data_IF_281017447028
#
_entry.id   IF_281017447028
#
_cell.length_a   1.000
_cell.length_b   1.000
_cell.length_c   1.000
_cell.angle_alpha   90.00
_cell.angle_beta   90.00
_cell.angle_gamma   90.00
#
_symmetry.space_group_name_H-M   'P 1'
#
loop_
_entity.id
_entity.type
_entity.pdbx_description
1 polymer ?
#
# COMPACT_ATOMS: atom_id res chain seq x y z
N UNK A 1 9.92 38.08 35.40
CA UNK A 1 9.00 39.10 36.35
C UNK A 1 8.15 37.76 36.33
N UNK A 2 7.82 36.73 37.82
CA UNK A 2 6.69 36.39 38.33
C UNK A 2 5.51 36.41 37.95
N UNK A 3 4.64 36.26 36.93
CA UNK A 3 3.01 36.64 36.20
C UNK A 3 2.33 36.86 37.55
N UNK A 4 2.61 36.48 38.69
CA UNK A 4 1.67 36.04 39.63
C UNK A 4 2.39 37.55 41.04
N UNK A 5 2.75 38.21 40.46
CA UNK A 5 3.58 39.46 41.56
C UNK A 5 2.63 40.34 41.60
N UNK A 6 2.16 41.19 42.36
CA UNK A 6 1.54 42.32 42.91
C UNK A 6 2.06 43.95 41.53
N UNK A 7 3.08 43.61 41.55
CA UNK A 7 3.61 44.55 40.42
C UNK A 7 3.96 44.50 38.64
N UNK A 8 3.48 42.42 38.54
CA UNK A 8 2.94 42.13 37.57
C UNK A 8 1.18 42.69 36.94
N UNK A 9 0.84 42.22 38.59
CA UNK A 9 -0.80 42.82 37.77
C UNK A 9 -0.72 44.42 37.94
N UNK A 10 -0.01 45.06 38.36
CA UNK A 10 -0.09 46.86 38.54
C UNK A 10 0.42 47.34 36.93
N UNK A 11 1.71 46.72 36.56
CA UNK A 11 1.86 46.91 35.18
C UNK A 11 0.94 46.50 34.32
N UNK A 12 -0.13 45.04 34.66
CA UNK A 12 -0.83 45.03 33.43
C UNK A 12 -1.92 46.07 33.78
N UNK A 13 -2.36 46.34 34.59
CA UNK A 13 -3.91 47.25 34.97
C UNK A 13 -3.48 48.66 33.79
N UNK A 14 -2.08 49.47 34.23
CA UNK A 14 -1.59 50.62 33.72
C UNK A 14 -1.17 50.00 32.02
N UNK A 15 -1.09 49.04 31.36
CA UNK A 15 -0.95 48.74 30.09
C UNK A 15 -2.41 48.47 29.35
N UNK A 16 -3.38 48.50 30.02
CA UNK A 16 -4.87 48.49 29.24
C UNK A 16 -5.47 47.54 30.00
N UNK A 17 -7.03 47.30 29.82
CA UNK A 17 -7.77 46.39 30.14
C UNK A 17 -7.73 45.30 29.81
N UNK A 18 -6.88 44.25 30.51
CA UNK A 18 -6.70 42.65 29.97
C UNK A 18 -7.81 42.00 30.60
N UNK A 19 -7.93 41.15 29.86
CA UNK A 19 -8.50 39.67 30.73
C UNK A 19 -8.02 38.66 30.25
N UNK A 20 -7.75 37.66 31.65
CA UNK A 20 -7.05 36.14 31.67
C UNK A 20 -7.88 35.22 31.08
N UNK A 21 -7.72 34.56 30.11
CA UNK A 21 -8.45 33.37 29.60
C UNK A 21 -7.42 32.27 29.07
N UNK A 22 -8.04 31.10 29.94
CA UNK A 22 -6.98 29.68 29.89
C UNK A 22 -5.75 30.22 29.56
N UNK A 23 -4.90 30.99 30.61
CA UNK A 23 -3.59 31.52 30.99
C UNK A 23 -3.14 32.38 30.15
N UNK A 24 -3.73 33.33 29.33
CA UNK A 24 -3.39 33.93 27.89
C UNK A 24 -4.06 35.55 28.55
N UNK A 25 -3.70 36.56 27.96
CA UNK A 25 -3.61 37.67 29.00
C UNK A 25 -4.34 38.55 27.03
N UNK A 26 -5.53 38.45 26.87
CA UNK A 26 -6.24 39.79 26.19
C UNK A 26 -6.76 41.02 26.18
N UNK A 27 -6.21 42.26 25.37
CA UNK A 27 -7.14 43.25 25.23
C UNK A 27 -8.59 43.09 25.02
N UNK A 28 -9.07 43.94 26.40
CA UNK A 28 -10.70 44.13 26.59
C UNK A 28 -10.57 45.70 25.41
N UNK A 29 -11.64 45.71 24.31
CA UNK A 29 -12.71 45.35 23.99
C UNK A 29 -12.28 43.96 22.77
N UNK A 30 -11.29 44.15 22.01
CA UNK A 30 -10.63 43.42 21.07
C UNK A 30 -10.84 42.00 21.51
N UNK A 31 -11.73 40.88 20.98
CA UNK A 31 -11.79 39.51 21.22
C UNK A 31 -11.21 38.48 20.48
N UNK A 32 -9.72 38.86 21.47
CA UNK A 32 -8.31 38.48 20.42
C UNK A 32 -8.15 37.32 20.41
N UNK A 33 -8.56 36.15 21.41
CA UNK A 33 -8.32 34.42 21.40
C UNK A 33 -8.98 34.73 20.02
N UNK A 34 -10.73 34.81 19.95
CA UNK A 34 -11.57 34.03 19.24
C UNK A 34 -11.30 34.93 17.25
N UNK A 35 -10.17 36.22 17.52
CA UNK A 35 -10.13 36.86 16.27
C UNK A 35 -8.59 35.31 15.66
N UNK A 36 -7.89 35.28 16.90
CA UNK A 36 -6.83 34.63 16.62
C UNK A 36 -7.02 32.76 15.81
N UNK A 37 -7.98 32.50 16.98
CA UNK A 37 -8.66 30.70 16.79
C UNK A 37 -9.26 30.60 15.48
N UNK A 38 -10.18 31.93 14.93
CA UNK A 38 -10.73 31.72 13.71
C UNK A 38 -9.82 32.14 12.63
N UNK A 39 -8.34 32.99 12.55
CA UNK A 39 -7.48 32.96 11.54
C UNK A 39 -6.43 31.36 11.79
N UNK A 40 -6.52 30.79 12.80
CA UNK A 40 -5.50 29.58 12.74
C UNK A 40 -6.72 28.43 12.01
N UNK A 41 -8.00 28.40 12.36
CA UNK A 41 -8.78 27.33 11.83
C UNK A 41 -8.96 27.70 10.36
N UNK A 42 -9.29 29.03 9.98
CA UNK A 42 -9.00 29.54 8.39
C UNK A 42 -8.18 29.03 7.56
N UNK A 43 -6.73 29.37 8.48
CA UNK A 43 -5.64 28.66 7.54
C UNK A 43 -5.62 27.17 7.68
N UNK A 44 -5.35 26.43 8.50
CA UNK A 44 -5.90 25.17 8.12
C UNK A 44 -7.46 24.06 7.32
N UNK A 45 -8.18 25.64 7.01
CA UNK A 45 -8.79 25.15 5.75
C UNK A 45 -8.18 25.17 4.38
N UNK A 46 -7.20 25.98 4.42
CA UNK A 46 -6.82 25.95 3.21
C UNK A 46 -5.52 25.72 2.65
N UNK A 47 -4.32 26.25 4.39
CA UNK A 47 -3.09 24.94 3.98
C UNK A 47 -3.43 24.18 5.34
N UNK A 48 -3.23 22.86 5.01
CA UNK A 48 -3.19 21.92 6.07
C UNK A 48 -1.73 21.84 6.88
N UNK A 49 -1.07 22.48 6.61
CA UNK A 49 0.52 21.95 6.81
C UNK A 49 1.27 23.63 6.25
N UNK A 50 1.03 24.19 7.56
CA UNK A 50 1.98 25.56 7.37
C UNK A 50 2.93 25.77 8.09
N UNK A 51 4.01 26.47 7.90
CA UNK A 51 5.40 26.71 7.79
C UNK A 51 5.37 27.34 9.41
N UNK A 52 6.18 27.64 9.95
CA UNK A 52 6.34 28.08 11.34
C UNK A 52 6.54 29.98 11.26
N UNK A 53 6.88 30.25 9.70
CA UNK A 53 6.76 31.44 8.93
C UNK A 53 5.12 31.45 8.85
N UNK A 54 4.41 31.10 8.43
CA UNK A 54 2.88 31.07 7.73
C UNK A 54 2.05 31.18 8.57
N UNK A 55 2.03 30.72 9.88
CA UNK A 55 1.81 30.83 11.55
C UNK A 55 2.06 31.66 12.26
N UNK A 56 3.37 32.09 11.87
CA UNK A 56 3.47 33.66 12.65
C UNK A 56 3.05 34.85 12.34
N UNK A 57 3.09 34.77 11.07
CA UNK A 57 2.59 35.74 10.13
C UNK A 57 1.08 35.69 10.00
N UNK A 58 0.31 34.42 10.24
CA UNK A 58 -1.20 34.70 10.42
C UNK A 58 -1.80 35.16 11.80
N UNK A 59 -0.24 34.69 13.13
CA UNK A 59 -0.91 34.57 14.19
C UNK A 59 -0.67 36.28 14.75
N UNK A 60 0.40 36.88 14.23
CA UNK A 60 1.02 38.44 14.60
C UNK A 60 -0.17 39.29 13.44
N UNK A 61 -0.53 38.77 12.37
CA UNK A 61 -1.59 39.77 11.50
C UNK A 61 -2.94 39.76 12.46
N UNK A 62 -3.46 38.41 13.34
CA UNK A 62 -4.68 38.89 14.19
C UNK A 62 -4.25 39.54 15.71
N UNK A 63 -2.80 40.00 15.53
CA UNK A 63 -2.69 40.90 17.01
C UNK A 63 -1.86 40.04 17.71
N UNK A 64 -1.50 38.89 17.51
CA UNK A 64 -0.62 38.22 18.83
C UNK A 64 0.85 38.87 18.49
N UNK A 65 1.82 38.49 19.70
CA UNK A 65 3.20 39.51 19.63
C UNK A 65 3.64 37.96 19.14
N UNK A 66 5.31 38.44 18.22
CA UNK A 66 5.60 37.65 17.87
C UNK A 66 6.21 36.03 18.43
N UNK A 67 6.91 37.33 19.88
CA UNK A 67 7.58 36.42 21.02
C UNK A 67 6.69 35.22 21.93
N UNK A 68 5.29 35.40 21.86
CA UNK A 68 4.78 34.30 22.25
C UNK A 68 3.81 32.94 21.33
N UNK A 69 4.35 33.31 20.06
CA UNK A 69 3.85 32.63 19.64
C UNK A 69 4.20 30.84 19.60
N UNK A 70 5.35 30.36 20.35
CA UNK A 70 5.99 28.95 19.75
C UNK A 70 4.99 28.54 21.40
N UNK A 71 4.72 29.35 22.48
CA UNK A 71 4.15 28.81 23.73
C UNK A 71 2.81 29.20 23.10
N UNK A 72 1.85 29.20 22.20
CA UNK A 72 0.64 29.16 21.66
C UNK A 72 0.74 28.00 21.19
N UNK A 73 1.49 27.40 19.75
CA UNK A 73 1.89 26.79 19.41
C UNK A 73 1.69 25.12 20.28
N UNK A 74 2.39 24.82 20.99
CA UNK A 74 2.55 24.26 22.22
C UNK A 74 1.12 24.01 22.77
N UNK A 75 0.84 25.21 23.51
CA UNK A 75 0.01 25.27 24.48
C UNK A 75 -1.71 24.81 23.50
N UNK A 76 -1.90 24.66 22.36
CA UNK A 76 -2.78 24.41 21.39
C UNK A 76 -2.42 23.05 20.80
N UNK A 77 -1.90 22.80 21.29
CA UNK A 77 -0.97 21.18 20.66
C UNK A 77 -0.61 21.07 19.46
N UNK A 78 -0.27 21.86 18.58
CA UNK A 78 0.20 22.11 17.14
C UNK A 78 1.78 21.54 17.70
N UNK A 79 1.95 20.76 16.53
CA UNK A 79 3.21 20.05 16.60
C UNK A 79 4.19 19.68 15.17
N UNK A 80 5.27 20.24 15.20
CA UNK A 80 6.13 20.26 14.44
C UNK A 80 6.66 18.92 13.89
N UNK A 81 6.41 18.72 12.51
CA UNK A 81 6.66 17.58 12.25
C UNK A 81 7.24 17.95 10.54
N UNK A 82 8.43 18.02 10.19
CA UNK A 82 9.40 18.11 9.10
C UNK A 82 9.43 19.57 8.86
N UNK A 83 9.58 20.82 9.62
CA UNK A 83 9.62 21.96 9.56
C UNK A 83 8.15 22.88 8.97
N UNK A 84 6.98 22.05 9.17
CA UNK A 84 5.66 21.97 9.19
C UNK A 84 4.73 21.73 10.28
N UNK A 85 3.31 22.40 10.66
CA UNK A 85 2.95 22.01 12.03
C UNK A 85 1.64 21.73 11.23
N UNK A 86 1.76 20.49 12.39
CA UNK A 86 -0.04 19.53 12.17
C UNK A 86 -0.37 19.82 13.58
N UNK A 87 -1.99 19.68 13.73
CA UNK A 87 -2.39 18.81 15.28
C UNK A 87 -1.93 18.06 15.63
N UNK A 88 -2.25 17.84 16.91
CA UNK A 88 -1.63 16.99 17.83
C UNK A 88 -2.48 15.73 17.28
N UNK A 89 -3.39 15.74 17.15
CA UNK A 89 -4.90 15.20 17.14
C UNK A 89 -4.97 14.33 15.75
N UNK A 90 -4.13 15.10 14.69
CA UNK A 90 -3.94 14.73 13.08
C UNK A 90 -3.77 13.05 13.32
N UNK A 91 -4.88 13.00 11.98
CA UNK A 91 -4.74 11.22 11.62
C UNK A 91 -3.60 11.35 11.02
N UNK A 92 -2.54 9.46 11.12
CA UNK A 92 -1.70 8.93 10.50
C UNK A 92 -1.37 9.65 8.84
N UNK A 93 -2.85 9.84 8.26
CA UNK A 93 -2.36 10.13 6.64
C UNK A 93 -2.26 11.44 6.61
N UNK A 94 -2.01 12.32 7.68
CA UNK A 94 -2.27 13.69 7.54
C UNK A 94 -0.74 14.27 8.24
N UNK A 95 -0.45 13.35 8.74
CA UNK A 95 1.27 13.05 9.47
C UNK A 95 2.17 12.76 8.73
N UNK A 96 1.78 11.71 7.73
CA UNK A 96 2.68 10.94 6.56
C UNK A 96 2.80 12.05 5.13
N UNK A 97 1.59 12.71 4.96
CA UNK A 97 1.45 14.04 3.91
C UNK A 97 2.05 15.00 4.51
N UNK A 98 2.56 15.73 5.75
CA UNK A 98 3.55 16.30 6.06
C UNK A 98 5.03 16.18 5.92
N UNK A 99 5.18 15.06 6.71
CA UNK A 99 6.71 14.88 6.00
C UNK A 99 7.21 14.54 4.36
N UNK A 100 6.23 13.70 3.73
CA UNK A 100 6.34 13.89 2.42
C UNK A 100 6.52 15.00 1.81
N UNK A 101 5.19 16.43 2.14
CA UNK A 101 5.51 17.71 2.05
C UNK A 101 6.82 18.29 1.87
N UNK A 102 7.69 18.23 3.16
CA UNK A 102 8.52 18.70 3.10
C UNK A 102 9.70 17.92 2.72
N UNK A 103 10.14 17.00 2.08
CA UNK A 103 10.63 16.09 1.65
C UNK A 103 11.06 16.01 0.15
N UNK A 104 11.59 16.81 -0.36
CA UNK A 104 11.50 16.62 -2.07
C UNK A 104 11.71 15.13 -3.02
N UNK A 105 12.15 14.32 -1.80
CA UNK A 105 12.47 13.03 -2.78
C UNK A 105 11.47 11.63 -1.90
N UNK A 106 11.34 10.56 -2.92
CA UNK A 106 10.25 9.83 -2.73
C UNK A 106 10.81 8.70 -1.17
N UNK A 107 9.96 8.80 -0.27
CA UNK A 107 10.48 7.99 0.95
C UNK A 107 9.91 6.69 0.91
N UNK A 108 10.68 6.01 1.78
CA UNK A 108 10.39 4.74 2.58
C UNK A 108 9.33 4.50 3.62
N UNK A 109 8.85 3.45 4.10
CA UNK A 109 7.73 4.02 5.12
C UNK A 109 8.55 3.86 6.91
N UNK A 110 9.78 3.49 6.24
CA UNK A 110 10.19 3.71 7.58
C UNK A 110 11.32 4.58 7.71
N UNK A 111 11.64 5.22 6.38
CA UNK A 111 12.11 6.62 7.22
C UNK A 111 10.66 7.58 7.02
N UNK A 112 9.88 7.53 6.56
CA UNK A 112 8.58 8.29 7.34
C UNK A 112 8.21 7.84 8.62
N UNK A 113 8.45 7.00 9.12
CA UNK A 113 7.89 6.40 10.64
C UNK A 113 8.94 7.14 11.45
N UNK A 114 10.24 7.23 11.11
CA UNK A 114 11.06 7.50 11.69
C UNK A 114 10.82 8.94 11.91
N UNK A 115 10.40 9.99 10.85
CA UNK A 115 10.14 11.19 11.00
C UNK A 115 8.91 11.71 11.91
N UNK A 116 8.17 10.99 11.85
CA UNK A 116 6.58 11.22 12.57
C UNK A 116 6.71 11.01 14.09
N UNK A 117 7.78 9.55 14.76
CA UNK A 117 8.42 9.25 15.94
C UNK A 117 7.52 8.24 16.81
N UNK A 118 7.77 7.72 17.81
CA UNK A 118 8.39 7.04 18.11
C UNK A 118 7.14 5.59 18.36
N UNK A 119 6.03 6.59 18.60
CA UNK A 119 4.59 5.88 18.50
C UNK A 119 3.86 5.05 16.80
N UNK A 120 4.84 5.54 16.09
CA UNK A 120 4.53 5.28 14.60
C UNK A 120 4.82 4.17 14.19
N UNK A 121 4.96 2.93 13.31
CA UNK A 121 5.41 1.95 12.95
C UNK A 121 5.14 1.96 11.36
N UNK A 122 6.60 1.32 10.30
CA UNK A 122 5.98 1.52 9.08
C UNK A 122 5.40 0.89 8.38
N UNK A 123 4.90 -0.25 9.40
CA UNK A 123 3.36 -0.77 9.16
C UNK A 123 2.33 -0.13 9.24
N UNK A 124 2.00 0.63 10.09
CA UNK A 124 1.07 1.44 10.25
C UNK A 124 1.13 2.88 9.08
N UNK A 125 2.29 3.16 8.79
CA UNK A 125 2.43 3.99 7.75
C UNK A 125 1.70 3.23 6.11
N UNK A 126 2.26 2.35 6.16
CA UNK A 126 2.03 1.37 4.91
C UNK A 126 0.34 1.50 4.50
N UNK A 127 0.14 0.80 5.77
CA UNK A 127 -1.35 0.82 5.38
C UNK A 127 -1.86 2.40 5.44
N UNK A 128 -1.52 3.32 5.75
CA UNK A 128 -1.80 5.08 5.32
C UNK A 128 -2.37 5.07 3.92
N UNK A 129 -0.71 4.58 4.18
CA UNK A 129 -0.14 5.45 2.23
C UNK A 129 -1.35 3.75 1.27
N UNK A 130 -1.47 2.88 1.71
CA UNK A 130 -2.46 2.06 0.33
C UNK A 130 -3.18 2.47 0.66
N UNK A 131 -3.90 2.57 -0.77
CA UNK A 131 -5.44 2.96 -0.76
C UNK A 131 -6.33 4.36 -1.11
N UNK A 132 -5.04 5.22 -0.34
CA UNK A 132 -5.40 6.90 -0.02
C UNK A 132 -4.99 7.17 -1.28
N UNK A 133 -5.32 8.00 -2.39
CA UNK A 133 -5.17 8.79 -3.47
C UNK A 133 -4.19 10.16 -3.72
N UNK A 134 -4.18 10.31 -2.43
CA UNK A 134 -3.18 11.67 -1.86
C UNK A 134 -1.67 11.18 -2.15
N UNK A 135 -1.42 9.61 -1.99
CA UNK A 135 -0.29 9.41 -1.79
C UNK A 135 0.14 8.45 -3.14
N UNK A 136 1.04 8.91 -4.22
CA UNK A 136 1.59 7.65 -5.37
C UNK A 136 3.14 6.96 -4.66
N UNK A 137 3.26 5.87 -5.52
CA UNK A 137 3.98 4.89 -4.92
C UNK A 137 4.92 4.97 -6.36
N UNK A 138 6.29 5.11 -6.13
CA UNK A 138 7.99 5.31 -7.01
C UNK A 138 8.38 4.77 -7.13
N UNK A 139 8.58 3.49 -6.12
CA UNK A 139 8.85 2.11 -6.74
C UNK A 139 8.72 1.13 -5.95
N UNK A 140 9.41 0.25 -5.78
CA UNK A 140 8.76 -0.88 -4.71
C UNK A 140 8.61 -0.60 -3.26
N UNK A 141 9.50 0.39 -2.47
CA UNK A 141 9.62 0.60 -1.56
C UNK A 141 8.88 1.88 -0.98
N UNK A 142 9.43 3.30 -1.99
CA UNK A 142 9.16 4.65 -1.73
C UNK A 142 7.99 5.36 -2.58
N UNK A 143 7.52 6.14 -1.83
CA UNK A 143 5.89 7.16 -1.42
C UNK A 143 6.65 8.50 -1.65
N UNK A 144 5.10 9.23 -2.38
CA UNK A 144 5.40 10.65 -2.51
C UNK A 144 4.18 11.06 -2.64
N UNK A 145 3.92 12.74 -2.53
CA UNK A 145 2.67 12.92 -2.68
C UNK A 145 2.09 12.86 -3.92
N UNK A 146 0.79 12.40 -3.99
CA UNK A 146 0.00 12.52 -5.98
C UNK A 146 0.14 13.94 -6.39
N UNK A 147 0.55 15.03 -5.87
CA UNK A 147 0.49 16.26 -6.27
C UNK A 147 1.83 16.86 -7.14
N UNK A 148 2.51 15.86 -7.47
CA UNK A 148 3.67 15.92 -7.62
C UNK A 148 3.83 15.42 -8.81
N UNK A 149 4.77 15.86 -9.98
CA UNK A 149 5.00 15.80 -11.11
C UNK A 149 6.15 14.24 -11.23
N UNK A 150 5.27 13.34 -10.92
CA UNK A 150 6.30 11.90 -10.69
C UNK A 150 5.20 10.91 -11.52
N UNK A 151 6.38 10.00 -12.08
CA UNK A 151 5.67 8.29 -13.06
C UNK A 151 5.12 7.73 -11.57
N UNK A 152 3.90 7.02 -11.53
CA UNK A 152 3.31 6.23 -10.44
C UNK A 152 3.92 4.87 -10.78
N UNK A 153 4.69 4.32 -10.25
CA UNK A 153 4.90 2.87 -10.00
C UNK A 153 4.23 1.41 -10.34
N UNK A 154 3.96 1.10 -11.78
CA UNK A 154 2.97 0.31 -11.93
C UNK A 154 3.34 -1.35 -11.76
N UNK A 155 4.07 -1.53 -10.80
CA UNK A 155 4.91 -2.71 -10.76
C UNK A 155 6.04 -3.29 -11.21
N UNK A 156 6.80 -4.18 -11.16
CA UNK A 156 8.01 -5.16 -12.37
C UNK A 156 7.39 -5.08 -13.58
N UNK A 157 6.22 -5.83 -13.63
CA UNK A 157 5.68 -6.15 -15.18
C UNK A 157 5.43 -5.01 -16.22
N UNK A 158 4.81 -4.27 -15.25
CA UNK A 158 4.29 -2.53 -15.86
C UNK A 158 5.49 -1.76 -16.32
N UNK A 159 6.28 -1.81 -15.61
CA UNK A 159 8.02 -0.66 -15.76
C UNK A 159 8.85 -1.67 -16.72
N UNK A 160 8.75 -2.85 -17.08
CA UNK A 160 9.32 -4.07 -18.17
C UNK A 160 8.72 -3.66 -19.40
N UNK A 161 7.36 -3.79 -19.36
CA UNK A 161 6.33 -3.06 -20.35
C UNK A 161 6.64 -2.08 -21.18
N UNK A 162 6.70 -0.95 -19.68
CA UNK A 162 6.97 0.32 -20.39
C UNK A 162 8.50 1.09 -21.14
N UNK A 163 9.45 -0.10 -20.48
CA UNK A 163 11.10 0.41 -21.32
C UNK A 163 10.83 -0.58 -22.34
N UNK A 164 10.14 -1.49 -22.29
CA UNK A 164 9.94 -2.38 -24.00
C UNK A 164 9.79 -1.46 -24.92
N UNK A 165 8.65 -1.03 -24.95
CA UNK A 165 8.19 -0.03 -25.45
C UNK A 165 8.78 1.20 -26.13
N UNK A 166 9.39 1.52 -25.08
CA UNK A 166 10.47 3.04 -25.17
C UNK A 166 11.15 2.78 -26.46
N UNK A 167 11.54 1.30 -26.23
CA UNK A 167 12.96 0.97 -26.88
C UNK A 167 12.30 0.76 -28.41
N UNK A 168 11.52 0.48 -28.84
CA UNK A 168 10.71 0.41 -30.19
C UNK A 168 10.21 -1.10 -29.86
N UNK A 169 9.72 -1.37 -28.71
CA UNK A 169 9.09 -2.86 -28.91
C UNK A 169 9.79 -4.07 -28.72
N UNK A 170 11.04 -4.30 -28.58
CA UNK A 170 12.39 -5.19 -28.45
C UNK A 170 13.55 -4.61 -27.84
N UNK A 171 14.38 -4.95 -26.60
CA UNK A 171 15.13 -4.80 -25.87
C UNK A 171 16.18 -5.70 -25.59
N UNK A 172 17.54 -5.59 -25.75
CA UNK A 172 18.33 -7.04 -24.90
C UNK A 172 18.02 -6.86 -23.70
N UNK A 173 18.12 -8.29 -23.13
CA UNK A 173 17.74 -8.32 -21.60
C UNK A 173 19.37 -7.96 -20.88
N UNK A 174 19.92 -7.71 -21.56
CA UNK A 174 20.76 -6.95 -20.37
C UNK A 174 20.82 -6.03 -20.28
N UNK A 175 20.48 -4.61 -21.43
CA UNK A 175 20.53 -3.29 -21.27
C UNK A 175 18.91 -2.99 -20.58
N UNK A 176 18.28 -4.12 -20.60
CA UNK A 176 16.73 -3.64 -19.75
C UNK A 176 17.38 -3.86 -18.42
N UNK A 177 17.96 -4.85 -17.84
CA UNK A 177 18.27 -5.48 -16.81
C UNK A 177 18.71 -4.37 -16.09
N UNK A 178 19.96 -3.43 -16.33
CA UNK A 178 20.80 -2.54 -16.14
C UNK A 178 20.20 -1.46 -15.72
N UNK A 179 19.42 -0.77 -16.87
CA UNK A 179 17.93 0.26 -16.69
C UNK A 179 17.21 0.47 -15.60
N UNK A 180 16.78 -1.03 -15.74
CA UNK A 180 15.29 -1.55 -14.44
C UNK A 180 16.17 -1.17 -13.29
N UNK A 181 17.91 -1.52 -12.78
CA UNK A 181 18.05 -1.66 -11.98
C UNK A 181 18.62 -0.08 -11.40
N UNK A 182 19.55 0.70 -12.58
CA UNK A 182 19.75 2.46 -12.08
C UNK A 182 18.63 2.75 -11.66
N UNK A 183 17.14 2.54 -12.40
CA UNK A 183 15.92 3.34 -12.13
C UNK A 183 15.34 3.04 -10.90
N UNK A 184 15.22 1.25 -10.44
CA UNK A 184 14.80 1.08 -9.18
C UNK A 184 15.89 0.13 -8.55
N UNK A 185 16.45 1.22 -7.69
CA UNK A 185 17.81 0.81 -6.96
C UNK A 185 17.33 -0.63 -6.24
N UNK A 186 16.22 -0.86 -5.28
CA UNK A 186 15.56 -1.17 -4.46
C UNK A 186 14.73 -2.96 -5.06
N UNK A 187 14.88 -2.95 -6.39
CA UNK A 187 14.07 -4.31 -6.82
C UNK A 187 15.48 -5.05 -6.91
N UNK A 188 15.48 -6.14 -6.79
CA UNK A 188 16.70 -7.13 -6.96
C UNK A 188 16.81 -7.83 -8.29
N UNK A 189 17.98 -7.92 -9.05
CA UNK A 189 17.64 -8.69 -10.61
C UNK A 189 16.93 -10.22 -10.53
N UNK A 190 16.99 -10.78 -9.48
CA UNK A 190 16.63 -12.33 -9.35
C UNK A 190 14.87 -11.70 -9.67
N UNK A 191 14.29 -10.97 -8.78
CA UNK A 191 12.75 -10.42 -9.02
C UNK A 191 12.61 -9.86 -10.70
N UNK A 192 13.58 -9.02 -11.37
CA UNK A 192 13.25 -8.78 -12.64
C UNK A 192 13.34 -10.02 -13.58
N UNK A 193 14.23 -10.94 -13.38
CA UNK A 193 14.00 -12.12 -14.24
C UNK A 193 12.81 -13.09 -14.15
N UNK A 194 12.38 -13.29 -13.01
CA UNK A 194 11.76 -14.15 -12.25
C UNK A 194 10.16 -13.23 -12.92
N UNK A 195 9.97 -12.19 -13.55
CA UNK A 195 8.78 -11.34 -14.28
C UNK A 195 9.46 -11.79 -15.85
N UNK A 196 10.51 -11.42 -15.94
CA UNK A 196 10.67 -11.45 -17.85
C UNK A 196 10.99 -13.34 -17.78
N UNK A 197 10.48 -13.96 -16.95
CA UNK A 197 10.24 -15.71 -17.30
C UNK A 197 8.61 -15.60 -17.23
N UNK A 198 7.62 -14.65 -17.08
CA UNK A 198 6.29 -14.63 -16.49
C UNK A 198 5.91 -14.22 -18.35
N UNK A 199 4.51 -15.32 -18.81
CA UNK A 199 3.83 -15.16 -19.54
C UNK A 199 3.42 -14.18 -20.66
N UNK A 200 4.01 -12.83 -20.12
CA UNK A 200 3.79 -11.43 -20.71
C UNK A 200 4.78 -11.29 -21.68
N UNK A 201 5.80 -11.92 -21.77
CA UNK A 201 7.34 -11.95 -22.01
C UNK A 201 7.55 -12.60 -23.35
N UNK A 202 8.25 -12.20 -24.28
CA UNK A 202 8.92 -13.52 -25.02
C UNK A 202 10.54 -12.97 -24.96
N UNK A 203 11.13 -14.10 -25.06
CA UNK A 203 12.81 -13.98 -24.38
C UNK A 203 13.38 -15.15 -25.56
N UNK A 204 13.87 -14.27 -26.75
CA UNK A 204 14.72 -15.09 -27.49
C UNK A 204 15.58 -14.67 -28.29
N UNK A 205 17.34 -15.49 -27.99
CA UNK A 205 18.18 -14.94 -28.56
C UNK A 205 18.83 -13.63 -27.58
N UNK A 206 18.90 -14.06 -26.36
CA UNK A 206 19.08 -12.60 -25.42
C UNK A 206 17.93 -11.08 -25.57
N UNK A 207 16.88 -11.09 -26.05
CA UNK A 207 16.03 -10.04 -26.40
C UNK A 207 14.69 -10.60 -25.75
N UNK A 208 14.16 -9.31 -25.39
CA UNK A 208 12.91 -9.70 -24.93
C UNK A 208 11.75 -8.33 -25.11
N UNK A 209 10.74 -9.23 -25.82
CA UNK A 209 9.39 -8.14 -26.23
C UNK A 209 8.34 -8.47 -25.19
N UNK A 210 7.39 -7.83 -25.38
CA UNK A 210 6.07 -8.40 -25.12
C UNK A 210 5.42 -9.18 -25.70
N UNK A 211 4.64 -10.09 -24.95
CA UNK A 211 3.93 -10.89 -25.94
C UNK A 211 2.65 -10.54 -26.61
N UNK A 212 2.19 -10.64 -27.78
CA UNK A 212 1.47 -10.51 -28.74
C UNK A 212 0.25 -11.25 -28.84
N UNK A 213 -1.13 -11.22 -28.70
CA UNK A 213 -2.39 -11.51 -29.43
C UNK A 213 -2.47 -12.84 -29.91
N UNK A 214 -0.96 -12.68 -30.99
CA UNK A 214 -0.64 -13.78 -31.89
C UNK A 214 0.05 -14.84 -31.75
N UNK A 215 1.02 -14.84 -30.52
CA UNK A 215 2.08 -15.66 -30.20
C UNK A 215 1.37 -16.72 -29.67
N UNK A 216 1.78 -17.81 -29.92
CA UNK A 216 1.36 -19.10 -29.22
C UNK A 216 1.84 -19.23 -28.29
N UNK A 217 0.69 -19.53 -27.21
CA UNK A 217 0.92 -20.05 -25.77
C UNK A 217 1.60 -21.23 -25.53
N UNK A 218 2.62 -21.29 -24.40
CA UNK A 218 3.37 -22.69 -23.75
C UNK A 218 2.30 -23.61 -23.99
N UNK A 219 3.04 -24.92 -24.70
CA UNK A 219 1.91 -26.11 -24.76
C UNK A 219 2.35 -26.57 -23.62
N UNK A 220 0.77 -26.66 -22.73
CA UNK A 220 0.80 -27.36 -21.24
C UNK A 220 0.35 -28.70 -21.38
N UNK A 221 0.70 -29.52 -20.39
CA UNK A 221 1.18 -31.03 -19.99
C UNK A 221 -0.29 -31.39 -19.61
N UNK A 222 -0.58 -32.46 -20.15
CA UNK A 222 -1.78 -33.57 -19.18
C UNK A 222 -2.22 -33.14 -17.99
N UNK A 223 -3.29 -33.23 -17.71
CA UNK A 223 -3.71 -32.69 -15.83
C UNK A 223 -2.88 -34.21 -15.17
N UNK A 224 -2.57 -35.46 -15.92
CA UNK A 224 -1.86 -36.46 -15.33
C UNK A 224 -0.45 -36.63 -14.62
N UNK A 225 0.08 -35.42 -15.46
CA UNK A 225 1.40 -34.86 -15.05
C UNK A 225 1.60 -34.49 -13.77
N UNK A 226 0.15 -33.70 -13.08
CA UNK A 226 0.30 -32.88 -11.99
C UNK A 226 -0.18 -34.43 -10.63
N UNK A 227 0.71 -34.45 -9.45
CA UNK A 227 0.73 -35.51 -8.70
C UNK A 227 -0.74 -35.32 -7.71
N UNK A 228 -1.26 -35.77 -7.33
CA UNK A 228 -2.83 -35.62 -6.89
C UNK A 228 -3.89 -34.99 -7.39
N UNK A 229 -3.75 -35.08 -8.92
CA UNK A 229 -4.37 -34.21 -9.52
C UNK A 229 -5.33 -35.24 -10.48
N UNK A 230 -6.82 -35.40 -10.90
CA UNK A 230 -7.00 -35.99 -11.68
C UNK A 230 -8.26 -35.91 -12.60
N UNK A 231 -8.62 -36.46 -13.59
CA UNK A 231 -10.12 -36.07 -13.81
C UNK A 231 -11.11 -37.37 -13.09
N UNK A 232 -12.54 -36.94 -12.43
CA UNK A 232 -13.87 -37.82 -12.14
C UNK A 232 -14.49 -38.25 -13.63
N UNK A 233 -15.07 -39.63 -13.24
CA UNK A 233 -15.73 -39.88 -14.39
C UNK A 233 -17.22 -38.99 -14.64
N UNK A 234 -17.49 -38.36 -13.90
CA UNK A 234 -18.84 -37.44 -13.65
C UNK A 234 -18.13 -35.55 -14.49
N UNK A 235 -17.10 -36.18 -14.77
CA UNK A 235 -15.85 -34.42 -15.59
C UNK A 235 -15.85 -33.96 -14.66
N UNK A 236 -15.58 -34.05 -13.13
CA UNK A 236 -15.16 -32.59 -12.14
C UNK A 236 -13.61 -33.19 -11.91
N UNK A 237 -12.70 -32.35 -12.08
CA UNK A 237 -11.13 -32.16 -11.68
C UNK A 237 -11.10 -31.98 -10.12
N UNK A 238 -10.87 -33.65 -9.77
CA UNK A 238 -10.32 -33.56 -8.24
C UNK A 238 -8.80 -33.10 -8.11
N UNK A 239 -8.40 -32.51 -7.39
CA UNK A 239 -7.31 -32.09 -7.08
C UNK A 239 -6.98 -31.95 -5.05
N UNK A 240 -5.55 -32.63 -4.94
CA UNK A 240 -4.85 -32.71 -3.57
C UNK A 240 -4.11 -31.61 -3.26
N UNK A 241 -4.15 -30.80 -2.39
CA UNK A 241 -3.30 -29.55 -1.39
C UNK A 241 -2.76 -30.14 -0.62
N UNK A 242 -1.81 -29.29 0.30
CA UNK A 242 -0.98 -29.19 1.45
C UNK A 242 -1.76 -28.51 1.80
N UNK A 243 -2.50 -29.06 2.90
CA UNK A 243 -2.87 -27.61 4.15
C UNK A 243 -1.58 -27.42 4.98
N UNK A 244 -0.84 -25.77 4.61
CA UNK A 244 0.34 -25.19 5.48
C UNK A 244 -0.69 -24.21 5.86
N UNK A 245 0.18 -23.57 6.71
CA UNK A 245 0.16 -22.23 7.24
C UNK A 245 -0.45 -21.11 6.41
N UNK A 246 -0.09 -21.17 5.13
CA UNK A 246 -0.39 -20.22 4.14
C UNK A 246 -1.84 -20.54 3.88
N UNK A 247 -2.83 -21.78 3.71
CA UNK A 247 -3.65 -22.13 3.69
C UNK A 247 -4.65 -21.32 4.63
N UNK A 248 -4.13 -21.83 6.61
CA UNK A 248 -5.34 -21.93 7.15
C UNK A 248 -5.17 -20.15 7.34
N UNK A 249 -4.10 -19.49 7.16
CA UNK A 249 -3.86 -17.89 7.48
C UNK A 249 -4.86 -17.35 6.19
N UNK A 250 -5.09 -18.13 4.96
CA UNK A 250 -6.04 -17.55 4.19
C UNK A 250 -5.43 -17.01 3.03
N UNK A 251 -4.65 -17.12 2.54
CA UNK A 251 -3.80 -16.62 1.56
C UNK A 251 -3.89 -17.71 0.35
N UNK A 252 -3.70 -16.49 -0.89
CA UNK A 252 -3.86 -17.37 -2.34
C UNK A 252 -3.23 -18.29 -2.20
N UNK A 253 -3.53 -19.19 -4.08
CA UNK A 253 -2.40 -20.45 -3.78
C UNK A 253 -2.30 -20.73 -5.09
N UNK A 254 -1.03 -20.86 -5.50
CA UNK A 254 -0.46 -21.48 -6.88
C UNK A 254 -1.23 -22.55 -7.33
N UNK A 255 -1.93 -22.25 -8.28
CA UNK A 255 -2.29 -23.55 -9.37
C UNK A 255 -1.10 -24.05 -10.51
N UNK A 256 -1.05 -25.49 -10.27
CA UNK A 256 -0.51 -26.08 -11.92
C UNK A 256 -1.32 -25.63 -13.07
N UNK A 257 -0.64 -25.36 -14.26
CA UNK A 257 -0.91 -24.85 -15.17
C UNK A 257 -1.89 -26.25 -16.15
N UNK A 258 -1.60 -27.28 -15.72
CA UNK A 258 -2.58 -28.40 -16.20
C UNK A 258 -3.44 -28.70 -15.16
N UNK A 259 -3.82 -28.43 -13.92
CA UNK A 259 -5.17 -28.27 -13.28
C UNK A 259 -6.05 -26.57 -13.65
N UNK A 260 -5.14 -25.67 -13.94
CA UNK A 260 -5.79 -24.46 -14.74
C UNK A 260 -6.68 -24.24 -15.97
N UNK A 261 -5.84 -25.39 -16.73
CA UNK A 261 -6.36 -25.57 -17.80
C UNK A 261 -7.67 -26.81 -17.79
N UNK A 262 -7.13 -27.75 -16.89
CA UNK A 262 -8.19 -28.69 -16.93
C UNK A 262 -9.63 -28.00 -16.27
N UNK A 263 -9.57 -26.94 -15.88
CA UNK A 263 -10.46 -26.58 -14.96
C UNK A 263 -11.31 -25.25 -16.16
N UNK A 264 -10.07 -25.25 -17.23
CA UNK A 264 -11.37 -24.51 -18.39
C UNK A 264 -10.67 -22.60 -18.05
N UNK A 265 -9.79 -22.50 -17.37
CA UNK A 265 -8.81 -21.29 -17.13
C UNK A 265 -7.55 -20.89 -17.60
N UNK A 266 -7.52 -20.80 -19.12
CA UNK A 266 -6.12 -20.33 -20.00
C UNK A 266 -5.56 -19.15 -19.55
N UNK A 267 -4.63 -18.62 -20.05
CA UNK A 267 -3.59 -17.42 -20.22
C UNK A 267 -4.51 -16.53 -20.31
N UNK A 268 -4.58 -15.48 -19.46
CA UNK A 268 -5.44 -14.44 -19.70
C UNK A 268 -6.98 -14.30 -19.20
N UNK A 269 -6.88 -15.68 -18.86
CA UNK A 269 -8.28 -15.43 -18.50
C UNK A 269 -8.83 -15.58 -16.62
N UNK A 270 -9.73 -15.58 -16.64
CA UNK A 270 -10.03 -15.62 -15.01
C UNK A 270 -11.65 -15.88 -14.73
N UNK A 271 -11.64 -17.43 -13.48
CA UNK A 271 -12.92 -17.60 -13.51
C UNK A 271 -13.47 -17.72 -11.97
N UNK A 272 -14.34 -17.64 -11.54
CA UNK A 272 -15.12 -17.72 -10.44
C UNK A 272 -15.36 -19.15 -9.74
N UNK A 273 -14.96 -19.50 -9.30
CA UNK A 273 -15.99 -21.01 -8.79
C UNK A 273 -16.59 -20.93 -7.25
N UNK A 274 -17.81 -20.94 -7.89
CA UNK A 274 -19.04 -20.79 -6.45
C UNK A 274 -18.85 -21.93 -5.41
N UNK A 275 -18.95 -21.77 -4.00
CA UNK A 275 -18.63 -22.44 -2.79
C UNK A 275 -19.61 -22.25 -1.73
N UNK A 276 -19.84 -22.98 -0.79
CA UNK A 276 -20.62 -22.50 0.36
C UNK A 276 -20.58 -21.53 0.96
N UNK A 277 -19.18 -21.11 0.87
CA UNK A 277 -18.42 -19.83 1.43
C UNK A 277 -18.41 -18.46 0.53
N UNK A 278 -18.87 -18.65 0.18
CA UNK A 278 -18.56 -18.04 -1.67
C UNK A 278 -17.49 -18.08 -2.42
N UNK A 279 -17.50 -17.11 -3.60
CA UNK A 279 -16.53 -17.40 -4.61
C UNK A 279 -15.30 -17.75 -4.67
N UNK A 280 -14.79 -18.23 -5.40
CA UNK A 280 -13.54 -18.90 -4.99
C UNK A 280 -12.87 -18.43 -6.33
N UNK A 281 -12.09 -17.48 -7.06
CA UNK A 281 -11.73 -16.91 -8.09
C UNK A 281 -10.14 -17.77 -8.26
N UNK A 282 -9.96 -18.12 -9.55
CA UNK A 282 -8.69 -19.05 -10.50
C UNK A 282 -8.82 -17.82 -11.73
N UNK A 283 -7.40 -17.70 -11.27
CA UNK A 283 -6.55 -16.26 -12.62
C UNK A 283 -5.54 -16.46 -12.80
N UNK A 284 -5.02 -16.45 -14.15
CA UNK A 284 -4.28 -17.07 -14.79
C UNK A 284 -3.76 -15.70 -15.59
N UNK A 285 -3.38 -14.80 -14.85
CA UNK A 285 -2.32 -13.44 -15.28
C UNK A 285 -0.91 -13.56 -16.17
N UNK A 286 -0.73 -13.27 -16.73
CA UNK A 286 0.28 -13.80 -17.86
C UNK A 286 1.45 -12.38 -17.32
N UNK A 287 0.93 -11.60 -16.48
CA UNK A 287 2.08 -10.92 -15.83
C UNK A 287 2.45 -11.22 -14.70
N UNK A 288 1.90 -11.87 -14.41
CA UNK A 288 1.72 -12.30 -12.63
C UNK A 288 2.88 -13.79 -12.63
N UNK A 289 4.15 -13.61 -11.50
CA UNK A 289 4.93 -14.40 -11.40
C UNK A 289 4.02 -15.57 -10.38
N UNK A 290 4.40 -16.41 -10.56
CA UNK A 290 3.40 -17.97 -10.31
C UNK A 290 2.47 -17.78 -10.54
N UNK A 291 1.66 -17.35 -11.14
CA UNK A 291 0.67 -17.56 -12.20
C UNK A 291 0.64 -19.29 -13.28
N UNK A 292 -1.00 -19.89 -12.76
CA UNK A 292 -1.79 -19.32 -12.27
C UNK A 292 -2.04 -19.67 -10.68
N UNK A 293 -2.88 -18.71 -10.54
CA UNK A 293 -3.20 -18.45 -8.90
C UNK A 293 -4.91 -18.91 -8.67
N UNK A 294 -5.02 -19.33 -7.46
CA UNK A 294 -6.11 -19.39 -6.72
C UNK A 294 -6.64 -18.32 -5.60
N UNK A 295 -7.85 -17.88 -5.53
CA UNK A 295 -8.31 -17.73 -4.02
C UNK A 295 -7.94 -18.20 -2.88
N UNK A 296 -8.50 -17.57 -1.62
CA UNK A 296 -8.67 -18.47 -0.39
C UNK A 296 -9.28 -19.34 -0.32
N UNK A 297 -8.76 -20.81 -0.02
CA UNK A 297 -9.90 -22.24 0.15
C UNK A 297 -9.66 -22.12 1.73
N UNK A 298 -9.45 -21.37 2.69
CA UNK A 298 -9.18 -21.50 3.97
C UNK A 298 -10.41 -22.04 4.66
N UNK A 299 -11.75 -21.16 3.96
CA UNK A 299 -13.15 -21.66 4.70
C UNK A 299 -13.48 -23.17 4.47
N UNK A 300 -13.15 -23.85 3.27
CA UNK A 300 -12.82 -24.87 2.69
C UNK A 300 -12.06 -25.97 3.45
N UNK A 301 -11.04 -25.22 3.94
CA UNK A 301 -10.37 -26.60 4.66
C UNK A 301 -11.11 -26.44 6.21
N UNK A 302 -11.58 -25.25 6.58
CA UNK A 302 -12.04 -25.34 7.92
C UNK A 302 -13.79 -26.44 8.09
N UNK A 303 -14.20 -26.21 7.04
CA UNK A 303 -15.23 -26.85 6.60
C UNK A 303 -15.00 -28.66 6.88
N UNK A 304 -14.06 -28.72 6.67
CA UNK A 304 -13.81 -30.33 6.37
C UNK A 304 -13.00 -30.50 8.08
N UNK A 305 -12.52 -29.73 8.81
CA UNK A 305 -11.82 -29.52 9.60
C UNK A 305 -10.16 -29.83 9.71
N UNK A 306 -9.73 -29.72 8.66
CA UNK A 306 -8.97 -29.76 8.25
C UNK A 306 -7.53 -29.27 8.88
N UNK A 307 -6.29 -29.88 9.66
CA UNK A 307 -5.61 -29.54 10.63
C UNK A 307 -3.90 -29.52 9.58
N UNK A 308 -3.03 -28.59 9.81
CA UNK A 308 -1.63 -28.58 9.68
C UNK A 308 -0.84 -29.82 9.26
N UNK A 309 -0.68 -30.10 7.90
CA UNK A 309 -0.40 -31.31 7.34
C UNK A 309 -0.94 -32.34 6.72
N UNK A 310 -2.33 -32.00 6.80
CA UNK A 310 -3.56 -32.73 5.86
C UNK A 310 -2.91 -32.51 4.67
N UNK A 311 -4.08 -33.57 4.00
CA UNK A 311 -4.03 -33.15 2.47
C UNK A 311 -5.74 -32.70 2.34
N UNK A 312 -5.94 -31.75 1.89
CA UNK A 312 -7.18 -30.85 1.29
C UNK A 312 -7.63 -31.50 0.02
N UNK A 313 -8.43 -32.33 -0.03
CA UNK A 313 -9.17 -32.80 -1.50
C UNK A 313 -10.37 -31.86 -1.85
N UNK A 314 -9.78 -31.31 -3.07
CA UNK A 314 -10.37 -30.27 -3.69
C UNK A 314 -11.17 -30.66 -5.29
N UNK A 315 -12.42 -30.66 -5.43
CA UNK A 315 -13.25 -31.00 -6.24
C UNK A 315 -13.64 -29.43 -6.93
N UNK A 316 -13.14 -29.90 -8.55
CA UNK A 316 -13.90 -28.41 -9.38
C UNK A 316 -14.70 -29.20 -10.34
N UNK A 317 -15.99 -28.44 -10.50
CA UNK A 317 -16.84 -28.75 -11.46
C UNK A 317 -16.76 -27.21 -12.93
N UNK A 318 -15.85 -28.10 -13.64
CA UNK A 318 -15.91 -26.98 -15.06
C UNK A 318 -16.87 -26.70 -15.18
N UNK A 319 -18.11 -27.32 -15.43
CA UNK A 319 -19.42 -27.16 -16.76
C UNK A 319 -19.85 -26.14 -15.39
N UNK A 320 -20.54 -26.36 -14.20
CA UNK A 320 -21.03 -25.70 -13.21
C UNK A 320 -20.84 -24.57 -12.88
N UNK A 321 -19.17 -24.62 -12.66
CA UNK A 321 -18.18 -23.35 -11.72
C UNK A 321 -18.42 -23.46 -10.45
N UNK A 322 -18.29 -24.62 -9.80
CA UNK A 322 -18.17 -24.72 -8.12
C UNK A 322 -17.44 -25.64 -7.81
N UNK A 323 -16.90 -25.05 -6.47
CA UNK A 323 -15.76 -25.36 -5.79
C UNK A 323 -15.77 -26.38 -4.51
N UNK A 324 -16.02 -27.28 -4.01
CA UNK A 324 -16.03 -27.69 -2.91
C UNK A 324 -15.07 -28.72 -2.46
N UNK A 325 -14.94 -28.98 -1.05
CA UNK A 325 -13.32 -30.15 -0.06
C UNK A 325 -14.88 -31.19 -0.09
N UNK A 326 -14.23 -32.24 -0.34
CA UNK A 326 -14.73 -33.54 -0.48
C UNK A 326 -13.97 -34.25 0.92
N UNK A 327 -13.05 -33.61 1.34
CA UNK A 327 -12.42 -34.31 2.88
C UNK A 327 -10.98 -33.81 3.22
N UNK A 328 -10.43 -35.05 4.06
CA UNK A 328 -9.20 -34.93 4.02
C UNK A 328 -8.26 -36.09 4.02
N UNK A 329 -7.13 -36.31 3.01
CA UNK A 329 -6.41 -37.48 3.01
C UNK A 329 -5.39 -37.42 4.14
N UNK A 330 -5.11 -38.72 4.05
CA UNK A 330 -4.30 -38.72 5.49
C UNK A 330 -2.40 -37.67 5.60
N UNK A 331 -2.14 -37.55 6.74
CA UNK A 331 -1.01 -36.92 6.94
C UNK A 331 0.55 -36.97 5.63
N UNK A 332 0.86 -36.21 5.30
CA UNK A 332 2.21 -36.02 4.68
C UNK A 332 3.53 -36.68 5.63
N UNK A 333 3.68 -38.07 6.00
CA UNK A 333 3.97 -38.49 6.23
C UNK A 333 5.84 -38.17 5.67
N UNK A 334 6.60 -37.46 6.42
CA UNK A 334 7.96 -37.19 5.55
C UNK A 334 8.67 -38.47 4.90
#
# INVERSE_FOLDING_TARGET
MEPTTEAAWLLLYVAGPYRERAGWFEKIPEDGGQRVDAAVRDLYRTEPMPTLRVLTDVLTAAGMRRAVVPAYLDAHGLREIAGVYVPSSAGLSDKVAAVLKANVEPMTADEISAVVGENTSARAVLKALHGNAAFVRTSRTRWTLADREVSAYGGIAQELKNRVADAGGRVSVRALLDDMLDAFPDIKESSIRTYLATLAFVVEGGTVRCRRPEDPWPVIPSLNTVRGASHRSDGCVRITIPVTTQVLRGSGLFVEPPVAQAIGVAPGLSRDFETAHGPVPVAWDPAEPAAPNMGSVRQLAHAVDAELGDLLVLIFDPVVGTLRADGVEGKITG
#
